data_IF_117618256343
#
_entry.id   IF_117618256343
#
_cell.length_a   1.000
_cell.length_b   1.000
_cell.length_c   1.000
_cell.angle_alpha   90.00
_cell.angle_beta   90.00
_cell.angle_gamma   90.00
#
_symmetry.space_group_name_H-M   'P 1'
#
loop_
_entity.id
_entity.type
_entity.pdbx_description
1 polymer ?
#
# COMPACT_ATOMS: atom_id res chain seq x y z
N UNK A 1 -4.04 -10.01 -30.08
CA UNK A 1 -5.54 -9.87 -29.13
C UNK A 1 -6.70 -9.95 -29.79
N UNK A 2 -7.94 -11.23 -29.18
CA UNK A 2 -9.49 -11.25 -29.98
C UNK A 2 -10.00 -10.62 -29.43
N UNK A 3 -10.81 -9.36 -29.61
CA UNK A 3 -11.67 -8.93 -29.10
C UNK A 3 -12.77 -9.56 -28.89
N UNK A 4 -13.19 -9.77 -27.04
CA UNK A 4 -14.47 -10.28 -27.39
C UNK A 4 -16.06 -9.83 -27.40
N UNK A 5 -15.69 -8.79 -27.91
CA UNK A 5 -17.11 -7.28 -28.20
C UNK A 5 -17.38 -8.01 -29.92
N UNK A 6 -15.73 -8.50 -30.61
CA UNK A 6 -16.42 -8.63 -31.90
C UNK A 6 -16.27 -10.30 -32.20
N UNK A 7 -16.52 -11.22 -31.22
CA UNK A 7 -17.04 -12.21 -31.23
C UNK A 7 -18.25 -12.59 -31.69
N UNK A 8 -18.54 -13.35 -32.70
CA UNK A 8 -20.05 -13.82 -33.46
C UNK A 8 -20.65 -15.03 -31.63
N UNK A 9 -22.28 -14.67 -31.99
CA UNK A 9 -22.75 -15.06 -31.02
C UNK A 9 -22.87 -16.35 -30.95
N UNK A 10 -22.85 -17.42 -31.75
CA UNK A 10 -22.01 -18.19 -31.68
C UNK A 10 -20.99 -19.32 -31.40
N UNK A 11 -19.99 -18.19 -31.32
CA UNK A 11 -18.65 -18.54 -30.98
C UNK A 11 -18.73 -17.93 -29.18
N UNK A 12 -19.50 -16.71 -28.77
CA UNK A 12 -19.76 -16.45 -27.08
C UNK A 12 -20.04 -17.92 -26.73
N UNK A 13 -21.84 -18.27 -27.24
CA UNK A 13 -21.95 -19.60 -26.80
C UNK A 13 -21.05 -20.69 -26.62
N UNK A 14 -20.38 -20.90 -27.34
CA UNK A 14 -19.59 -22.12 -27.19
C UNK A 14 -18.21 -22.08 -26.22
N UNK A 15 -17.71 -20.65 -26.09
CA UNK A 15 -16.56 -20.29 -25.49
C UNK A 15 -17.28 -20.35 -23.83
N UNK A 16 -18.29 -19.45 -23.72
CA UNK A 16 -19.63 -19.80 -22.57
C UNK A 16 -19.50 -21.38 -21.97
N UNK A 17 -19.69 -22.27 -22.80
CA UNK A 17 -20.29 -22.89 -22.19
C UNK A 17 -18.77 -24.14 -22.25
N UNK A 18 -17.75 -23.83 -22.89
CA UNK A 18 -15.88 -24.24 -22.33
C UNK A 18 -15.64 -23.83 -20.94
N UNK A 19 -16.06 -22.48 -20.73
CA UNK A 19 -15.70 -21.96 -19.47
C UNK A 19 -16.67 -22.49 -18.41
N UNK A 20 -17.78 -22.58 -18.49
CA UNK A 20 -18.54 -23.18 -17.48
C UNK A 20 -17.94 -24.36 -16.99
N UNK A 21 -17.89 -25.60 -17.75
CA UNK A 21 -16.86 -26.17 -17.64
C UNK A 21 -15.89 -26.90 -17.10
N UNK A 22 -15.12 -25.71 -17.79
CA UNK A 22 -13.97 -25.71 -16.64
C UNK A 22 -14.18 -25.21 -15.16
N UNK A 23 -15.23 -24.06 -15.34
CA UNK A 23 -15.19 -23.67 -13.78
C UNK A 23 -16.03 -24.93 -12.75
N UNK A 24 -16.98 -25.73 -13.13
CA UNK A 24 -17.43 -26.41 -12.74
C UNK A 24 -16.48 -27.82 -12.07
N UNK A 25 -15.34 -27.86 -13.03
CA UNK A 25 -13.88 -28.67 -12.45
C UNK A 25 -13.40 -28.11 -11.14
N UNK A 26 -13.60 -26.75 -11.55
CA UNK A 26 -12.15 -26.10 -10.47
C UNK A 26 -13.65 -25.95 -8.90
N UNK A 27 -14.91 -25.69 -9.30
CA UNK A 27 -15.16 -25.84 -7.90
C UNK A 27 -15.56 -26.99 -7.62
N UNK A 28 -15.66 -28.19 -8.20
CA UNK A 28 -15.40 -29.43 -8.12
C UNK A 28 -14.28 -29.77 -7.32
N UNK A 29 -12.65 -29.40 -7.32
CA UNK A 29 -11.55 -29.60 -6.62
C UNK A 29 -11.46 -29.26 -5.43
N UNK A 30 -12.15 -28.93 -4.54
CA UNK A 30 -12.22 -28.47 -2.99
C UNK A 30 -11.03 -27.49 -2.11
N UNK A 31 -10.78 -26.85 -3.27
CA UNK A 31 -9.85 -25.95 -2.69
C UNK A 31 -9.75 -24.71 -1.63
N UNK A 32 -8.89 -24.56 -0.85
CA UNK A 32 -8.93 -23.89 -0.02
C UNK A 32 -7.91 -22.54 -0.07
N UNK A 33 -7.49 -21.69 -0.87
CA UNK A 33 -6.33 -20.86 -0.98
C UNK A 33 -6.78 -19.14 -0.51
N UNK A 34 -6.16 -18.40 -0.15
CA UNK A 34 -5.94 -17.54 0.53
C UNK A 34 -4.91 -16.19 -0.44
N UNK A 35 -5.43 -15.48 -1.05
CA UNK A 35 -5.12 -14.36 -2.04
C UNK A 35 -5.33 -13.00 -1.38
N UNK A 36 -5.88 -12.74 -0.18
CA UNK A 36 -6.44 -11.68 0.41
C UNK A 36 -5.05 -10.91 1.33
N UNK A 37 -4.34 -11.59 1.46
CA UNK A 37 -3.59 -10.75 2.37
C UNK A 37 -1.69 -10.40 2.14
N UNK A 38 -1.81 -9.65 1.60
CA UNK A 38 -0.12 -8.40 1.62
C UNK A 38 0.45 -9.15 2.84
N UNK A 39 0.78 -9.83 3.32
CA UNK A 39 1.72 -9.94 4.86
C UNK A 39 2.99 -11.03 4.20
N UNK A 40 4.21 -11.08 5.33
CA UNK A 40 5.43 -11.85 4.87
C UNK A 40 4.16 -13.52 5.12
N UNK A 41 5.26 -13.80 3.81
CA UNK A 41 5.13 -15.62 4.50
C UNK A 41 6.05 -15.78 5.35
N UNK A 42 5.80 -17.09 6.04
CA UNK A 42 6.83 -17.88 7.04
C UNK A 42 7.95 -17.66 6.77
N UNK A 43 8.65 -17.68 5.71
CA UNK A 43 10.14 -17.93 4.87
C UNK A 43 10.50 -16.80 5.05
N UNK A 44 9.31 -15.72 4.92
CA UNK A 44 9.95 -14.51 4.81
C UNK A 44 10.35 -13.70 6.46
N UNK A 45 9.16 -14.26 6.97
CA UNK A 45 9.44 -14.61 8.75
C UNK A 45 10.73 -14.79 9.06
N UNK A 46 11.06 -16.12 8.78
CA UNK A 46 12.37 -16.59 9.27
C UNK A 46 13.87 -16.19 8.47
N UNK A 47 14.16 -15.22 7.92
CA UNK A 47 15.10 -14.70 7.30
C UNK A 47 15.37 -13.65 8.82
N UNK A 48 14.29 -12.93 9.62
CA UNK A 48 14.54 -12.37 10.77
C UNK A 48 14.41 -13.22 12.00
N UNK A 49 14.29 -14.99 12.11
CA UNK A 49 14.03 -15.38 13.35
C UNK A 49 15.37 -15.39 14.51
N UNK A 50 16.54 -14.56 13.92
CA UNK A 50 17.38 -13.97 15.12
C UNK A 50 17.30 -13.19 15.91
N UNK A 51 16.29 -12.21 15.77
CA UNK A 51 15.35 -11.25 16.54
C UNK A 51 14.83 -11.92 17.50
N UNK A 52 14.36 -12.81 17.41
CA UNK A 52 13.73 -13.76 18.82
C UNK A 52 14.76 -14.32 19.56
N UNK A 53 15.89 -14.39 19.55
CA UNK A 53 17.40 -14.94 20.46
C UNK A 53 18.08 -14.36 20.66
N UNK A 54 18.22 -12.90 20.16
CA UNK A 54 19.66 -12.09 20.15
C UNK A 54 19.94 -11.26 21.74
N UNK A 55 20.87 -11.53 22.39
CA UNK A 55 20.85 -10.89 23.34
C UNK A 55 20.72 -9.22 23.28
N UNK A 56 19.83 -8.79 23.95
CA UNK A 56 19.69 -7.12 23.76
C UNK A 56 20.65 -6.51 24.83
N UNK A 57 21.83 -5.52 24.20
CA UNK A 57 22.85 -4.63 25.11
C UNK A 57 21.65 -3.55 25.60
N UNK A 58 21.79 -3.76 26.78
CA UNK A 58 20.98 -2.47 27.44
C UNK A 58 21.15 -1.33 27.50
N UNK A 59 22.37 -0.82 26.78
CA UNK A 59 22.86 0.58 26.30
C UNK A 59 22.85 0.73 24.53
N UNK A 60 22.12 2.08 24.40
CA UNK A 60 22.89 2.34 22.93
C UNK A 60 24.11 2.56 22.76
N UNK A 61 25.13 2.99 21.30
CA UNK A 61 25.80 3.85 21.74
C UNK A 61 26.30 5.04 22.12
N UNK A 62 25.09 6.12 22.21
CA UNK A 62 25.23 7.13 22.65
C UNK A 62 25.42 7.11 24.57
N UNK A 63 24.59 6.13 24.75
CA UNK A 63 24.66 5.36 26.76
C UNK A 63 23.37 5.64 26.83
N UNK A 64 22.22 5.82 26.26
CA UNK A 64 20.89 5.46 26.80
C UNK A 64 20.61 4.04 26.91
N UNK A 65 20.05 3.84 28.35
CA UNK A 65 19.60 2.68 29.18
C UNK A 65 18.34 2.06 28.35
N UNK A 66 18.07 1.28 27.70
CA UNK A 66 17.09 0.97 26.79
C UNK A 66 15.99 0.61 27.25
N UNK A 67 16.38 -0.19 28.30
CA UNK A 67 14.95 -0.05 29.67
C UNK A 67 14.50 0.55 30.78
N UNK A 68 15.21 1.83 30.30
CA UNK A 68 14.23 2.51 31.21
C UNK A 68 13.80 3.75 30.31
N UNK A 69 12.73 4.61 30.76
CA UNK A 69 12.00 5.85 30.46
C UNK A 69 12.78 6.31 29.52
N UNK A 70 11.68 7.63 28.56
CA UNK A 70 12.29 8.78 28.05
C UNK A 70 12.69 8.05 26.59
N UNK A 71 12.72 8.96 26.01
CA UNK A 71 13.95 8.60 24.42
C UNK A 71 12.57 8.85 23.32
N UNK A 72 11.78 9.94 23.45
CA UNK A 72 10.20 9.95 22.45
C UNK A 72 10.42 9.79 21.40
N UNK A 73 11.85 10.26 20.52
CA UNK A 73 12.55 10.28 19.57
C UNK A 73 12.62 8.81 19.02
N UNK A 74 12.97 8.07 20.52
CA UNK A 74 13.35 6.80 19.54
C UNK A 74 14.59 6.10 19.58
N UNK A 75 15.42 4.88 19.31
CA UNK A 75 16.64 5.56 19.47
C UNK A 75 17.22 5.76 18.08
N UNK A 76 18.68 6.47 18.83
CA UNK A 76 18.99 7.30 17.29
C UNK A 76 19.65 6.37 16.45
N UNK A 77 20.50 5.57 16.82
CA UNK A 77 20.92 4.29 15.56
C UNK A 77 20.21 3.56 14.79
N UNK A 78 19.05 3.57 14.97
CA UNK A 78 18.27 2.70 14.19
C UNK A 78 17.05 4.14 13.39
N UNK A 79 17.63 5.42 13.99
CA UNK A 79 16.66 6.44 13.48
C UNK A 79 18.14 6.71 12.42
N UNK A 80 18.98 6.70 12.39
CA UNK A 80 20.46 7.03 11.49
C UNK A 80 20.17 5.65 10.31
N UNK A 81 19.94 4.70 10.37
CA UNK A 81 20.01 3.54 9.53
C UNK A 81 18.72 3.74 8.75
N UNK A 82 17.75 4.48 9.14
CA UNK A 82 16.51 4.19 8.33
C UNK A 82 16.40 5.90 7.73
N UNK A 83 17.26 6.79 8.20
CA UNK A 83 17.16 8.18 7.97
C UNK A 83 17.56 8.17 6.21
N UNK A 84 18.89 7.11 6.17
CA UNK A 84 19.49 6.95 5.02
C UNK A 84 18.49 5.73 4.29
N UNK A 85 17.70 5.29 4.40
CA UNK A 85 17.10 4.08 3.67
C UNK A 85 16.12 4.87 3.35
N UNK A 86 15.28 5.81 3.93
CA UNK A 86 14.43 6.90 3.10
C UNK A 86 14.41 7.87 2.69
N UNK A 87 15.68 8.17 2.75
CA UNK A 87 16.56 9.60 1.95
C UNK A 87 16.13 10.55 2.93
N UNK A 88 15.83 10.78 4.12
CA UNK A 88 15.41 12.10 4.65
C UNK A 88 16.34 12.28 5.73
N UNK A 89 16.45 13.85 6.06
CA UNK A 89 17.82 14.54 6.80
C UNK A 89 17.17 13.52 8.19
N UNK A 90 18.01 13.55 9.14
CA UNK A 90 18.30 12.43 10.69
C UNK A 90 18.11 12.44 11.47
N UNK A 91 17.87 14.31 11.28
CA UNK A 91 17.08 15.26 12.37
C UNK A 91 15.28 15.14 11.93
N UNK A 92 14.87 14.92 11.01
CA UNK A 92 13.55 14.74 10.63
C UNK A 92 12.84 13.99 10.62
N UNK A 93 13.25 12.65 11.32
CA UNK A 93 12.92 11.31 12.01
C UNK A 93 13.07 10.87 13.27
N UNK A 94 11.66 9.86 13.41
CA UNK A 94 11.31 9.63 14.86
C UNK A 94 11.42 8.00 14.14
N UNK A 95 11.58 7.27 15.39
CA UNK A 95 11.51 5.64 15.79
C UNK A 95 10.18 5.52 16.82
N UNK A 96 9.06 5.22 16.20
CA UNK A 96 7.97 5.16 17.06
C UNK A 96 7.68 3.85 17.70
N UNK A 97 6.20 3.02 17.68
CA UNK A 97 5.94 1.79 17.92
C UNK A 97 6.09 0.96 16.71
N UNK A 98 4.83 -0.31 17.20
CA UNK A 98 5.67 -1.05 16.39
C UNK A 98 4.68 -0.72 14.78
N UNK A 99 3.83 -0.09 14.61
CA UNK A 99 2.81 0.21 13.19
C UNK A 99 3.01 1.57 12.67
N UNK A 100 3.33 2.16 11.30
CA UNK A 100 3.25 2.84 10.69
C UNK A 100 1.66 3.65 10.48
N UNK A 101 0.89 2.41 10.53
CA UNK A 101 -0.64 2.50 10.48
C UNK A 101 -0.96 3.86 11.76
N UNK A 102 -0.68 2.84 12.95
CA UNK A 102 -0.99 3.49 13.90
C UNK A 102 -0.21 5.07 14.45
N UNK A 103 0.69 5.35 13.50
CA UNK A 103 1.55 6.89 13.73
C UNK A 103 0.28 7.55 12.66
N UNK A 104 -0.04 7.02 10.99
CA UNK A 104 -0.78 7.95 10.74
C UNK A 104 -2.09 7.90 11.02
N UNK A 105 -2.79 7.03 11.76
CA UNK A 105 -4.07 7.34 12.64
C UNK A 105 -4.36 8.59 13.49
N UNK A 106 -2.94 8.29 14.44
CA UNK A 106 -2.38 9.04 15.58
C UNK A 106 -2.13 10.24 15.03
N UNK A 107 -1.51 11.13 13.98
CA UNK A 107 -1.32 12.23 13.18
C UNK A 107 -2.36 12.58 13.03
N UNK A 108 -3.76 11.95 12.56
CA UNK A 108 -4.99 12.16 12.55
C UNK A 108 -5.76 12.69 13.14
N UNK A 109 -5.61 11.73 14.34
CA UNK A 109 -6.19 12.09 15.30
C UNK A 109 -5.62 13.23 16.04
N UNK A 110 -4.70 13.43 16.34
CA UNK A 110 -4.42 15.12 16.87
C UNK A 110 -4.44 16.05 16.15
N UNK A 111 -4.26 16.23 14.74
CA UNK A 111 -5.04 17.06 13.34
C UNK A 111 -6.19 17.54 14.03
N UNK A 112 -7.31 16.32 14.24
CA UNK A 112 -8.74 16.63 14.17
C UNK A 112 -9.10 17.31 15.78
N UNK A 113 -7.77 16.85 17.17
CA UNK A 113 -8.49 17.16 18.34
C UNK A 113 -7.64 19.04 18.40
N UNK A 114 -6.46 18.89 17.81
CA UNK A 114 -5.39 19.95 18.64
C UNK A 114 -5.03 20.80 16.82
N UNK A 115 -5.32 20.45 15.76
CA UNK A 115 -5.11 20.83 14.30
C UNK A 115 -3.78 20.87 14.28
N UNK A 116 -3.18 21.24 13.33
CA UNK A 116 -1.56 21.12 12.68
C UNK A 116 -1.01 22.60 12.85
N UNK A 117 1.27 22.47 12.85
CA UNK A 117 1.49 23.66 12.50
C UNK A 117 0.50 24.77 11.23
N UNK A 118 0.48 25.98 11.72
CA UNK A 118 0.58 26.70 10.34
C UNK A 118 -1.08 26.73 10.03
N UNK A 119 -2.19 26.18 11.27
CA UNK A 119 -3.69 26.10 10.87
C UNK A 119 -4.26 26.74 11.67
N UNK A 120 -5.65 27.00 11.39
CA UNK A 120 -6.37 27.97 12.01
C UNK A 120 -7.40 27.63 12.76
N UNK A 121 -7.09 26.14 13.78
CA UNK A 121 -7.20 25.12 15.06
C UNK A 121 -7.42 24.09 14.76
N UNK A 122 -8.26 23.14 16.01
CA UNK A 122 -8.67 22.11 15.58
C UNK A 122 -9.63 21.42 14.39
N UNK A 123 -9.22 20.09 13.34
CA UNK A 123 -9.97 19.99 12.29
C UNK A 123 -11.51 19.38 12.91
N UNK A 124 -11.60 19.07 13.80
CA UNK A 124 -12.50 18.25 14.37
C UNK A 124 -13.87 19.46 14.02
N UNK A 125 -13.83 20.88 14.25
CA UNK A 125 -14.65 21.79 13.80
C UNK A 125 -14.60 22.59 12.82
N UNK A 126 -13.94 21.29 11.82
CA UNK A 126 -14.39 22.03 10.49
C UNK A 126 -14.78 21.46 9.85
N UNK A 127 -15.22 21.65 8.30
CA UNK A 127 -15.30 20.45 7.30
C UNK A 127 -13.85 20.43 6.94
N UNK A 128 -13.84 18.80 6.59
CA UNK A 128 -12.41 18.08 6.66
C UNK A 128 -12.89 16.97 5.19
N UNK A 129 -11.93 17.29 4.40
CA UNK A 129 -11.94 16.65 3.22
C UNK A 129 -10.26 15.66 2.92
N UNK A 130 -10.30 14.70 2.54
CA UNK A 130 -9.15 14.09 2.26
C UNK A 130 -9.26 13.13 0.43
N UNK A 131 -7.73 13.74 0.19
CA UNK A 131 -7.78 13.39 -1.46
C UNK A 131 -7.19 12.15 -0.95
N UNK A 132 -7.98 10.90 -1.84
CA UNK A 132 -7.79 9.44 -1.40
C UNK A 132 -7.56 9.18 -2.88
N UNK A 133 -5.97 8.95 -3.27
CA UNK A 133 -5.98 8.21 -4.80
C UNK A 133 -6.11 6.96 -4.85
N UNK A 134 -7.07 6.83 -6.29
CA UNK A 134 -7.59 5.21 -6.40
C UNK A 134 -7.02 4.67 -7.43
N UNK A 135 -7.24 2.96 -7.72
CA UNK A 135 -7.20 2.49 -6.66
C UNK A 135 -5.67 2.68 -5.76
N UNK A 136 -6.23 2.50 -4.15
CA UNK A 136 -5.77 3.04 -3.09
C UNK A 136 -5.68 1.55 -1.60
N UNK A 137 -5.26 1.92 -0.48
CA UNK A 137 -4.90 1.32 0.36
C UNK A 137 -6.06 1.40 1.32
N UNK A 138 -6.85 0.48 1.58
CA UNK A 138 -7.93 0.44 1.97
C UNK A 138 -8.34 0.86 4.10
N UNK A 139 -6.84 0.38 4.16
CA UNK A 139 -6.94 1.31 5.56
C UNK A 139 -6.55 2.29 5.49
N UNK A 140 -6.09 3.32 4.82
CA UNK A 140 -6.27 4.90 4.99
C UNK A 140 -7.73 5.24 4.68
N UNK A 141 -8.63 4.38 3.91
CA UNK A 141 -9.86 4.87 3.85
C UNK A 141 -10.91 4.47 5.02
N UNK A 142 -10.26 3.45 5.71
CA UNK A 142 -10.86 2.66 7.00
C UNK A 142 -10.55 4.27 8.08
N UNK A 143 -9.72 4.88 8.42
CA UNK A 143 -9.12 5.63 8.92
C UNK A 143 -10.37 7.19 8.92
N UNK A 144 -10.24 7.50 7.54
CA UNK A 144 -11.02 8.68 7.23
C UNK A 144 -12.45 8.61 7.36
N UNK A 145 -13.22 7.28 7.38
CA UNK A 145 -14.39 6.64 7.54
C UNK A 145 -14.80 6.43 9.11
N UNK A 146 -13.82 6.40 9.91
CA UNK A 146 -14.21 6.17 11.25
C UNK A 146 -13.96 7.31 11.97
N UNK A 147 -13.14 8.34 11.54
CA UNK A 147 -13.35 9.38 11.55
C UNK A 147 -14.00 10.64 11.23
N UNK A 148 -14.82 10.26 10.50
CA UNK A 148 -16.09 11.66 9.58
C UNK A 148 -15.32 11.84 8.43
N UNK A 149 -14.03 11.68 7.87
CA UNK A 149 -13.65 12.54 7.12
C UNK A 149 -14.00 12.48 5.81
N UNK A 150 -13.97 13.23 4.68
CA UNK A 150 -15.21 13.36 3.55
C UNK A 150 -14.25 12.95 2.54
N UNK A 151 -13.84 11.55 2.27
CA UNK A 151 -13.09 11.02 1.26
C UNK A 151 -13.22 11.58 -0.50
N UNK A 152 -12.19 12.12 -1.27
CA UNK A 152 -12.47 12.69 -2.43
C UNK A 152 -11.30 11.43 -3.25
N UNK A 153 -11.63 10.76 -4.30
CA UNK A 153 -11.11 10.13 -5.03
C UNK A 153 -10.67 10.76 -5.77
N UNK A 154 -9.52 10.57 -6.39
CA UNK A 154 -8.28 10.84 -7.61
C UNK A 154 -8.05 9.79 -7.96
N UNK A 155 -7.95 9.49 -9.59
CA UNK A 155 -7.62 8.77 -10.21
C UNK A 155 -5.87 8.34 -10.18
N UNK A 156 -5.33 7.32 -9.90
CA UNK A 156 -3.64 6.57 -10.41
C UNK A 156 -3.41 6.58 -11.64
N UNK A 157 -2.75 7.64 -12.27
CA UNK A 157 -1.83 7.08 -13.53
C UNK A 157 -0.58 6.19 -13.50
N UNK A 158 0.15 6.59 -14.51
CA UNK A 158 1.20 5.89 -14.27
C UNK A 158 2.39 6.13 -13.90
N UNK A 159 2.45 7.50 -13.16
CA UNK A 159 3.16 8.41 -12.33
C UNK A 159 2.94 8.91 -11.07
N UNK A 160 1.49 8.61 -11.00
CA UNK A 160 0.83 9.19 -9.62
C UNK A 160 0.04 9.61 -9.74
N UNK A 161 -0.58 10.19 -8.97
CA UNK A 161 -2.53 10.93 -8.49
C UNK A 161 -2.34 11.86 -10.21
N UNK A 162 -3.65 12.07 -10.69
CA UNK A 162 -4.04 13.04 -11.51
C UNK A 162 -3.73 14.64 -11.16
N UNK A 163 -2.93 15.39 -11.47
CA UNK A 163 -2.44 16.26 -11.14
C UNK A 163 -3.44 17.60 -11.16
N UNK A 164 -4.12 17.45 -12.55
CA UNK A 164 -4.97 18.78 -12.33
C UNK A 164 -6.25 18.01 -11.83
N UNK A 165 -6.64 17.40 -10.86
CA UNK A 165 -8.02 17.00 -10.52
C UNK A 165 -7.47 17.32 -8.94
N UNK A 166 -6.23 17.11 -8.51
CA UNK A 166 -6.05 17.54 -7.39
C UNK A 166 -5.81 18.87 -6.70
N UNK A 167 -4.95 19.58 -8.93
CA UNK A 167 -5.03 21.15 -8.29
C UNK A 167 -6.26 21.63 -8.05
N UNK A 168 -7.51 21.09 -8.40
CA UNK A 168 -8.64 21.73 -8.92
C UNK A 168 -9.20 21.35 -7.37
N UNK A 169 -9.15 20.58 -6.64
CA UNK A 169 -9.54 20.22 -5.30
C UNK A 169 -8.97 20.46 -4.39
N UNK A 170 -7.55 21.41 -4.48
CA UNK A 170 -6.87 21.81 -3.25
C UNK A 170 -7.24 23.31 -3.51
N UNK A 171 -8.08 23.71 -4.48
CA UNK A 171 -9.18 24.85 -4.59
C UNK A 171 -10.46 25.06 -3.26
N UNK A 172 -10.67 23.83 -2.80
CA UNK A 172 -11.32 24.00 -2.02
C UNK A 172 -10.87 23.77 -0.38
N UNK A 173 -11.01 25.00 0.43
CA UNK A 173 -10.33 24.94 1.85
C UNK A 173 -10.68 23.85 2.94
N UNK A 174 -11.72 23.45 2.74
CA UNK A 174 -12.20 21.72 3.50
C UNK A 174 -11.11 20.63 2.98
N UNK A 175 -10.32 20.93 2.23
CA UNK A 175 -9.22 19.71 1.76
C UNK A 175 -8.23 19.78 3.06
N UNK A 176 -8.08 19.01 3.44
CA UNK A 176 -7.06 19.23 4.17
C UNK A 176 -5.81 18.24 4.40
N UNK A 177 -6.38 17.47 3.76
CA UNK A 177 -5.20 15.58 4.08
C UNK A 177 -5.18 14.92 1.89
N UNK A 178 -4.22 14.29 1.92
CA UNK A 178 -4.11 13.85 1.09
C UNK A 178 -2.94 12.05 1.57
N UNK A 179 -4.19 11.17 0.81
CA UNK A 179 -3.26 10.01 1.02
C UNK A 179 -2.44 9.64 0.05
N UNK A 180 -1.17 9.39 0.20
CA UNK A 180 0.04 8.95 -0.88
C UNK A 180 0.73 7.71 -0.55
N UNK A 181 1.13 6.83 -1.49
CA UNK A 181 1.52 5.86 -1.45
C UNK A 181 2.67 5.57 -2.79
N UNK A 182 4.08 6.32 -2.56
CA UNK A 182 5.01 6.93 -3.49
C UNK A 182 5.42 5.78 -4.18
N UNK A 183 5.91 4.47 -3.51
CA UNK A 183 6.90 3.71 -4.21
C UNK A 183 5.94 2.17 -3.89
N UNK A 184 6.11 2.08 -5.07
CA UNK A 184 4.93 0.29 -5.17
C UNK A 184 3.53 0.50 -4.58
N UNK A 185 3.06 1.82 -5.16
CA UNK A 185 1.50 1.76 -4.55
C UNK A 185 0.21 0.57 -4.91
N UNK A 186 -0.21 0.17 -3.35
CA UNK A 186 -0.95 -0.26 -3.30
C UNK A 186 -2.31 0.33 -3.80
N UNK A 187 -2.56 -0.82 -4.91
CA UNK A 187 -2.60 -2.26 -5.14
C UNK A 187 -1.82 -2.21 -6.25
N UNK A 188 -1.43 -0.88 -6.89
CA UNK A 188 -1.37 -1.10 -8.61
C UNK A 188 0.47 -1.25 -8.53
N UNK A 189 0.73 -0.98 -7.44
CA UNK A 189 2.56 -1.00 -8.39
C UNK A 189 2.98 0.35 -8.81
N UNK A 190 1.90 0.92 -8.75
CA UNK A 190 2.98 2.80 -8.96
C UNK A 190 4.20 3.20 -8.40
N UNK A 191 5.04 3.96 -9.31
CA UNK A 191 5.92 4.78 -8.14
C UNK A 191 5.90 6.10 -8.69
N UNK A 192 5.63 7.06 -7.90
CA UNK A 192 5.73 8.66 -8.33
C UNK A 192 6.99 8.99 -8.73
N UNK A 193 6.90 9.24 -9.62
CA UNK A 193 8.30 10.05 -10.26
C UNK A 193 8.65 11.84 -9.57
N UNK A 194 9.70 12.02 -9.73
CA UNK A 194 10.35 13.28 -9.48
C UNK A 194 9.59 14.32 -9.92
N UNK A 195 9.17 14.41 -11.55
CA UNK A 195 8.07 15.72 -11.63
C UNK A 195 6.79 15.76 -10.83
N UNK A 196 5.92 14.40 -10.93
CA UNK A 196 4.80 14.28 -10.24
C UNK A 196 4.69 14.75 -8.77
N UNK A 197 6.24 14.35 -7.93
CA UNK A 197 6.23 14.40 -6.78
C UNK A 197 6.53 15.98 -6.07
N UNK A 198 7.34 16.91 -7.04
CA UNK A 198 7.70 17.93 -7.23
C UNK A 198 6.66 18.77 -7.47
N UNK A 199 5.42 18.60 -8.59
CA UNK A 199 4.33 19.30 -8.82
C UNK A 199 3.54 18.80 -7.34
N UNK A 200 3.36 18.18 -6.50
CA UNK A 200 1.98 17.68 -5.70
C UNK A 200 2.80 18.78 -4.34
N UNK A 201 4.24 18.98 -4.59
CA UNK A 201 4.57 19.87 -3.67
C UNK A 201 4.76 21.45 -4.04
N UNK A 202 4.71 21.81 -4.69
CA UNK A 202 4.31 23.35 -5.41
C UNK A 202 2.95 23.58 -5.89
N UNK A 203 2.27 22.51 -5.55
CA UNK A 203 0.78 23.30 -6.16
C UNK A 203 -0.01 24.20 -4.79
N UNK A 204 -0.55 25.02 -5.24
CA UNK A 204 -1.20 26.17 -4.25
C UNK A 204 -2.40 25.38 -3.82
N UNK A 205 -2.89 25.65 -2.32
CA UNK A 205 -3.54 25.34 -1.18
C UNK A 205 -4.58 26.09 -0.97
N UNK A 206 -5.77 26.26 -1.24
CA UNK A 206 -6.82 26.86 0.00
C UNK A 206 -6.42 26.93 0.95
N UNK A 207 -6.52 25.32 1.87
CA UNK A 207 -6.05 25.09 3.30
C UNK A 207 -5.00 25.63 3.12
N UNK A 208 -4.32 26.61 4.43
CA UNK A 208 -2.89 27.10 4.98
C UNK A 208 -2.06 25.51 5.48
N UNK A 209 -2.80 24.77 6.25
CA UNK A 209 -2.79 23.52 6.93
C UNK A 209 -3.37 22.22 5.93
N UNK A 210 -2.99 22.27 4.76
CA UNK A 210 -2.60 21.02 4.25
C UNK A 210 -1.43 20.17 4.53
N UNK A 211 -1.60 18.81 4.33
CA UNK A 211 -0.76 17.77 4.50
C UNK A 211 -0.91 16.67 3.54
N UNK A 212 0.33 15.96 3.09
CA UNK A 212 0.61 14.77 2.38
C UNK A 212 0.86 13.67 3.86
N UNK A 213 -0.35 12.32 4.07
CA UNK A 213 0.50 11.41 4.43
C UNK A 213 0.91 10.52 3.70
N UNK A 214 2.72 10.38 3.43
CA UNK A 214 3.54 10.02 2.60
C UNK A 214 3.89 8.97 2.81
N UNK A 215 3.29 7.64 2.26
CA UNK A 215 3.37 6.00 3.42
C UNK A 215 3.93 5.62 2.20
N UNK A 216 5.65 5.33 3.15
CA UNK A 216 6.87 4.59 2.13
C UNK A 216 6.60 3.03 2.58
N UNK A 217 5.24 2.34 3.14
CA UNK A 217 5.10 0.79 2.94
C UNK A 217 6.57 -0.06 2.27
N UNK A 218 6.37 0.35 1.22
CA UNK A 218 6.89 -0.57 0.04
C UNK A 218 8.54 0.06 -0.44
N UNK A 219 9.17 0.84 0.21
CA UNK A 219 10.10 2.02 -0.11
C UNK A 219 11.55 1.33 -0.42
N UNK A 220 11.36 -0.07 0.36
CA UNK A 220 12.37 -0.94 0.01
C UNK A 220 12.07 -2.26 -0.87
N UNK A 221 11.46 -2.55 -1.13
CA UNK A 221 10.45 -4.05 -1.87
C UNK A 221 10.78 -4.11 -3.38
N UNK A 222 12.08 -4.35 -3.66
CA UNK A 222 12.38 -4.23 -4.80
C UNK A 222 12.18 -5.79 -5.85
N UNK A 223 11.32 -5.76 -6.83
CA UNK A 223 11.56 -7.10 -7.76
C UNK A 223 13.08 -7.30 -8.64
N UNK A 224 13.24 -6.45 -8.55
CA UNK A 224 14.17 -6.32 -9.90
C UNK A 224 15.73 -6.22 -8.94
N UNK A 225 16.51 -6.35 -9.73
CA UNK A 225 17.78 -6.05 -9.48
C UNK A 225 18.26 -4.60 -9.28
N UNK A 226 17.46 -3.41 -9.89
CA UNK A 226 17.45 -2.20 -9.94
C UNK A 226 16.76 -1.55 -8.48
N UNK A 227 17.50 -1.06 -7.44
CA UNK A 227 17.14 -0.75 -6.33
C UNK A 227 17.06 1.04 -6.18
N UNK A 228 16.00 1.66 -6.80
CA UNK A 228 15.44 2.72 -6.66
C UNK A 228 15.81 3.95 -5.22
N UNK A 229 16.23 4.28 -4.95
CA UNK A 229 16.38 5.29 -3.73
C UNK A 229 15.01 5.88 -3.42
N UNK A 230 13.90 6.28 -2.47
CA UNK A 230 13.17 6.85 -1.96
C UNK A 230 13.55 8.54 -2.27
N UNK A 231 12.02 9.39 -2.91
CA UNK A 231 12.80 10.80 -3.33
C UNK A 231 12.82 11.51 -1.24
N UNK A 232 13.75 12.27 -1.54
CA UNK A 232 13.83 13.04 -0.12
C UNK A 232 12.82 14.12 0.10
N UNK A 233 11.34 13.67 0.27
CA UNK A 233 10.27 14.54 0.09
C UNK A 233 10.12 15.54 1.04
N UNK A 234 10.89 15.54 1.93
CA UNK A 234 11.15 16.35 3.03
C UNK A 234 11.86 17.49 2.73
N UNK A 235 12.83 17.32 2.23
CA UNK A 235 14.02 18.58 1.58
C UNK A 235 13.25 18.89 0.74
N UNK A 236 12.51 18.18 -0.29
CA UNK A 236 11.70 18.65 -1.86
C UNK A 236 10.66 19.85 -1.32
N UNK A 237 9.72 19.56 -0.03
CA UNK A 237 8.91 20.36 -0.02
C UNK A 237 9.30 21.29 1.31
N UNK A 238 10.65 21.26 1.82
CA UNK A 238 11.26 22.71 1.80
C UNK A 238 11.70 23.32 0.57
N UNK A 239 11.66 22.83 -0.11
CA UNK A 239 12.63 23.73 -1.37
C UNK A 239 11.45 24.39 -1.94
N UNK A 240 10.10 23.51 -2.33
CA UNK A 240 9.04 23.87 -2.38
C UNK A 240 8.55 25.12 -2.02
N UNK A 241 8.76 25.95 -0.94
CA UNK A 241 8.22 26.46 0.16
C UNK A 241 7.38 26.16 0.97
N UNK A 242 6.93 25.15 1.22
CA UNK A 242 5.70 24.65 1.72
C UNK A 242 6.51 23.03 3.11
N UNK A 243 7.79 23.38 3.90
CA UNK A 243 8.16 22.79 4.29
C UNK A 243 7.59 21.79 5.46
N UNK A 244 6.10 22.20 5.62
CA UNK A 244 5.18 20.97 6.56
C UNK A 244 4.33 20.65 5.93
N UNK A 245 4.52 20.53 4.44
CA UNK A 245 3.47 20.25 3.60
C UNK A 245 3.56 18.30 3.64
N UNK A 246 4.74 17.68 4.49
CA UNK A 246 4.60 16.26 4.58
C UNK A 246 5.29 15.60 5.68
N UNK A 247 4.10 14.71 5.84
CA UNK A 247 4.43 13.88 6.80
C UNK A 247 4.58 12.19 6.39
N UNK A 248 5.78 12.11 6.02
CA UNK A 248 6.19 10.58 5.77
C UNK A 248 6.37 9.74 6.53
N UNK A 249 5.85 7.85 6.44
CA UNK A 249 5.74 6.74 7.02
C UNK A 249 6.12 5.92 6.49
N UNK A 250 7.08 5.14 7.25
CA UNK A 250 7.41 3.53 6.87
C UNK A 250 7.42 2.81 8.21
N UNK A 251 7.77 1.77 7.98
CA UNK A 251 8.13 0.68 9.12
C UNK A 251 8.49 -0.90 9.08
N UNK A 252 9.27 -1.18 9.42
CA UNK A 252 9.57 -2.77 9.52
C UNK A 252 9.01 -3.88 9.50
N UNK A 253 7.68 -3.36 9.34
CA UNK A 253 6.44 -4.88 9.38
C UNK A 253 6.57 -5.32 8.39
N UNK A 254 7.27 -5.28 7.52
CA UNK A 254 7.64 -6.25 5.92
C UNK A 254 8.79 -6.51 5.97
N UNK A 255 10.12 -5.72 6.88
CA UNK A 255 11.12 -6.05 6.42
C UNK A 255 11.63 -6.97 7.52
N UNK A 256 11.26 -6.56 8.82
CA UNK A 256 11.25 -7.98 9.95
C UNK A 256 9.93 -8.70 10.27
N UNK A 257 9.42 -8.38 11.40
CA UNK A 257 8.32 -8.99 11.83
C UNK A 257 7.17 -8.00 11.73
N UNK A 258 5.79 -8.26 11.14
CA UNK A 258 5.20 -6.99 11.56
C UNK A 258 4.26 -7.26 12.74
N UNK A 259 4.37 -8.51 13.90
CA UNK A 259 3.97 -8.48 14.60
C UNK A 259 5.16 -7.69 16.24
N UNK A 260 5.96 -7.35 15.74
CA UNK A 260 7.00 -6.77 16.65
C UNK A 260 8.26 -5.82 15.48
N UNK A 261 7.49 -4.80 14.85
CA UNK A 261 7.97 -4.44 13.97
C UNK A 261 8.62 -3.14 14.61
N UNK A 262 9.06 -1.47 14.31
CA UNK A 262 9.11 -0.69 14.63
C UNK A 262 8.48 0.27 12.91
N UNK A 263 7.98 1.64 13.31
CA UNK A 263 7.26 2.52 12.46
C UNK A 263 8.25 3.66 12.92
N UNK A 264 8.50 4.48 12.00
CA UNK A 264 9.11 5.91 11.64
C UNK A 264 7.85 6.73 10.88
N UNK A 265 8.08 7.55 11.47
CA UNK A 265 7.76 9.27 11.14
C UNK A 265 8.39 10.23 11.00
N UNK A 266 8.78 10.42 9.35
CA UNK A 266 9.66 11.82 8.81
C UNK A 266 8.65 13.09 8.48
N UNK A 267 8.99 14.24 8.95
CA UNK A 267 8.56 15.59 8.88
C UNK A 267 9.24 16.27 9.38
N UNK A 268 8.76 17.83 8.90
CA UNK A 268 10.10 19.10 9.48
C UNK A 268 9.74 19.44 10.84
N UNK A 269 10.29 19.98 11.27
CA UNK A 269 10.87 20.06 12.76
C UNK A 269 9.55 21.08 13.25
N UNK A 270 8.22 21.37 12.53
CA UNK A 270 7.25 22.08 13.41
C UNK A 270 6.20 20.74 13.19
N UNK A 271 6.33 19.98 11.91
CA UNK A 271 5.32 19.04 12.43
C UNK A 271 5.93 17.82 13.33
N UNK A 272 6.87 17.88 13.85
CA UNK A 272 7.38 16.70 14.52
C UNK A 272 7.15 17.06 16.25
N UNK A 273 7.38 18.75 16.14
CA UNK A 273 7.52 19.11 17.14
C UNK A 273 5.98 19.34 17.87
N UNK A 274 4.97 19.24 17.12
CA UNK A 274 3.41 19.43 17.22
C UNK A 274 3.19 18.17 17.60
N UNK A 275 3.88 16.48 16.81
CA UNK A 275 3.35 15.36 17.21
C UNK A 275 3.80 15.37 18.94
N UNK A 276 5.38 15.23 18.75
CA UNK A 276 5.62 14.71 20.16
C UNK A 276 5.08 15.45 20.77
N UNK A 277 4.88 17.01 20.92
CA UNK A 277 4.05 17.67 22.19
C UNK A 277 2.55 16.50 22.92
N UNK A 278 1.87 16.05 21.65
CA UNK A 278 0.64 15.15 21.83
C UNK A 278 1.36 13.93 22.33
N UNK A 279 2.26 13.42 21.80
CA UNK A 279 2.64 12.02 22.21
C UNK A 279 3.44 12.13 23.67
N UNK A 280 3.87 13.01 24.27
CA UNK A 280 4.38 12.98 25.42
C UNK A 280 3.40 12.94 26.50
N UNK A 281 2.23 13.26 25.84
CA UNK A 281 0.53 13.21 27.15
C UNK A 281 0.74 11.86 27.08
N UNK A 282 0.64 10.71 25.52
CA UNK A 282 0.04 9.41 25.51
C UNK A 282 0.85 8.57 26.05
N UNK A 283 2.43 8.78 26.18
CA UNK A 283 3.50 7.92 26.31
C UNK A 283 4.54 8.13 27.26
N UNK A 284 5.75 7.53 27.83
CA UNK A 284 6.86 8.70 28.10
C UNK A 284 8.06 8.08 27.11
N UNK A 285 7.84 7.00 26.44
CA UNK A 285 8.90 6.73 25.24
C UNK A 285 8.33 4.88 24.71
N UNK A 286 8.79 4.98 23.29
CA UNK A 286 8.37 3.72 22.76
C UNK A 286 9.31 2.27 23.45
N UNK A 287 8.98 1.19 22.74
CA UNK A 287 9.79 0.21 22.78
C UNK A 287 11.30 0.36 22.85
N UNK A 288 11.99 0.78 23.16
CA UNK A 288 13.43 0.97 23.08
C UNK A 288 14.38 -0.26 23.14
N UNK A 289 13.62 -1.57 23.94
CA UNK A 289 14.34 -2.86 23.90
C UNK A 289 14.45 -3.53 22.69
N UNK A 290 12.87 -3.29 21.95
CA UNK A 290 12.73 -3.91 20.61
C UNK A 290 13.28 -2.57 19.45
N UNK A 291 13.30 -1.82 19.84
CA UNK A 291 14.22 -0.44 19.09
C UNK A 291 15.92 -1.40 18.59
N UNK A 292 16.28 -1.51 20.30
CA UNK A 292 17.54 -2.10 19.97
C UNK A 292 17.97 -3.32 19.08
N UNK A 293 17.05 -4.33 19.56
CA UNK A 293 16.91 -5.41 18.96
C UNK A 293 17.25 -5.24 17.26
N UNK A 294 16.59 -4.25 16.72
CA UNK A 294 16.51 -4.48 15.45
C UNK A 294 17.50 -3.65 14.89
N UNK A 295 18.22 -2.42 15.84
CA UNK A 295 20.09 -1.58 15.57
C UNK A 295 21.15 -3.31 15.39
N UNK A 296 20.66 -4.05 16.22
CA UNK A 296 22.08 -5.08 16.61
C UNK A 296 21.92 -6.24 15.23
N UNK A 297 20.70 -6.40 14.85
CA UNK A 297 20.61 -7.45 13.72
C UNK A 297 20.31 -6.94 12.86
N UNK A 298 20.20 -5.50 12.45
CA UNK A 298 19.85 -4.98 11.06
C UNK A 298 21.42 -4.01 10.82
N UNK A 299 22.35 -4.20 12.13
CA UNK A 299 23.58 -3.22 11.82
C UNK A 299 23.52 -2.06 11.36
N UNK A 300 23.57 -1.83 9.97
CA UNK A 300 23.55 -0.47 9.60
C UNK A 300 22.19 -0.93 8.11
N UNK A 301 22.14 0.10 7.25
CA UNK A 301 21.67 0.55 6.01
C UNK A 301 21.73 -0.58 5.32
N UNK A 302 23.04 -0.49 5.02
CA UNK A 302 23.26 -1.86 3.96
C UNK A 302 23.07 -3.61 4.64
N UNK A 303 23.03 -3.74 5.81
CA UNK A 303 22.47 -5.15 6.40
C UNK A 303 20.89 -5.08 6.14
N UNK A 304 20.27 -4.02 6.12
CA UNK A 304 18.65 -4.17 5.89
C UNK A 304 18.29 -4.53 4.42
N UNK A 305 19.59 -3.95 3.39
CA UNK A 305 19.48 -3.69 2.08
C UNK A 305 19.55 -5.03 1.28
N UNK A 306 20.35 -5.92 2.20
CA UNK A 306 21.16 -6.86 2.46
C UNK A 306 19.70 -8.53 2.64
N UNK A 307 19.07 -8.12 4.10
CA UNK A 307 18.35 -8.86 4.02
C UNK A 307 16.89 -8.47 2.97
N UNK A 308 16.84 -7.22 2.52
CA UNK A 308 15.51 -7.07 1.40
C UNK A 308 15.93 -7.92 -0.39
N UNK A 309 16.80 -7.82 -0.14
CA UNK A 309 17.52 -8.57 -1.78
C UNK A 309 17.04 -10.13 -1.36
N UNK A 310 17.57 -10.69 0.42
CA UNK A 310 16.63 -11.96 0.35
C UNK A 310 15.39 -12.23 0.80
N UNK A 311 14.42 -11.48 0.42
CA UNK A 311 13.15 -10.89 0.86
C UNK A 311 12.62 -11.24 -1.05
N UNK A 312 13.19 -10.44 -2.11
CA UNK A 312 13.13 -10.38 -2.88
C UNK A 312 13.36 -11.58 -4.06
N UNK A 313 14.52 -12.17 -3.38
CA UNK A 313 14.98 -13.74 -3.45
C UNK A 313 13.32 -15.09 -3.18
N UNK A 314 12.73 -14.94 -2.29
CA UNK A 314 11.77 -15.40 -1.95
C UNK A 314 10.04 -15.04 -3.29
N UNK A 315 10.18 -13.64 -3.24
CA UNK A 315 9.17 -12.78 -3.44
C UNK A 315 8.83 -12.85 -5.28
N UNK A 316 9.90 -12.53 -6.04
CA UNK A 316 10.00 -12.49 -7.29
C UNK A 316 9.36 -13.78 -7.81
N UNK A 317 10.03 -14.36 -7.52
CA UNK A 317 9.21 -15.85 -8.07
C UNK A 317 8.02 -16.04 -8.13
N UNK A 318 7.22 -15.66 -6.84
CA UNK A 318 5.61 -15.87 -6.89
C UNK A 318 5.06 -14.60 -7.62
N UNK A 319 5.68 -13.64 -8.02
CA UNK A 319 5.24 -12.52 -8.94
C UNK A 319 5.11 -12.80 -11.08
N UNK A 320 6.04 -13.73 -10.78
CA UNK A 320 6.38 -14.38 -12.27
C UNK A 320 5.79 -15.26 -12.21
N UNK A 321 4.92 -16.18 -11.36
CA UNK A 321 4.04 -17.04 -11.53
C UNK A 321 2.31 -15.92 -11.60
N UNK A 322 2.11 -15.46 -10.93
CA UNK A 322 1.34 -14.61 -10.86
C UNK A 322 1.11 -13.68 -12.74
N UNK A 323 2.14 -13.73 -13.12
CA UNK A 323 2.03 -12.68 -14.51
C UNK A 323 1.98 -13.65 -15.72
N UNK A 324 2.87 -14.90 -15.62
CA UNK A 324 2.88 -15.68 -16.35
C UNK A 324 1.60 -16.19 -16.67
N UNK A 325 0.84 -16.28 -15.24
CA UNK A 325 -0.69 -17.05 -15.66
C UNK A 325 -1.92 -16.54 -15.87
N UNK A 326 -1.53 -15.11 -15.59
CA UNK A 326 -2.46 -13.56 -16.35
C UNK A 326 -2.19 -13.62 -17.81
N UNK A 327 -0.65 -13.42 -18.38
CA UNK A 327 -0.94 -13.87 -19.79
C UNK A 327 -1.02 -14.93 -20.50
N UNK A 328 -0.94 -16.51 -20.27
CA UNK A 328 -1.21 -17.31 -20.60
C UNK A 328 -2.29 -17.26 -20.52
N UNK A 329 -3.57 -17.13 -19.60
CA UNK A 329 -5.03 -17.01 -19.28
C UNK A 329 -5.86 -16.07 -20.06
N UNK A 330 -5.38 -14.76 -19.62
CA UNK A 330 -6.03 -14.14 -20.36
C UNK A 330 -5.88 -12.79 -21.17
N UNK A 331 -4.43 -12.79 -21.75
CA UNK A 331 -4.09 -12.36 -23.05
C UNK A 331 -4.24 -12.34 -24.38
N UNK A 332 -4.81 -13.39 -24.65
CA UNK A 332 -5.63 -13.45 -25.76
C UNK A 332 -6.73 -12.77 -26.19
N UNK A 333 -8.00 -12.53 -25.22
CA UNK A 333 -8.34 -11.76 -25.13
C UNK A 333 -8.37 -9.94 -24.37
N UNK A 334 -9.15 -8.84 -25.14
CA UNK A 334 -9.34 -7.65 -24.44
C UNK A 334 -10.32 -7.47 -23.95
N UNK A 335 -10.35 -7.60 -23.12
CA UNK A 335 -11.15 -7.95 -21.90
C UNK A 335 -10.54 -7.60 -20.57
N UNK A 336 -8.93 -7.47 -19.89
CA UNK A 336 -9.01 -7.36 -18.79
C UNK A 336 -7.26 -6.90 -19.12
N UNK A 337 -6.61 -6.17 -18.01
CA UNK A 337 -5.36 -5.35 -17.88
C UNK A 337 -5.01 -5.97 -16.55
N UNK A 338 -3.78 -6.13 -16.83
CA UNK A 338 -2.61 -6.13 -15.31
C UNK A 338 -1.36 -5.48 -15.25
N UNK A 339 -1.35 -5.29 -13.53
CA UNK A 339 -0.33 -4.45 -13.50
C UNK A 339 1.26 -5.30 -13.65
N UNK A 340 2.58 -5.01 -14.23
CA UNK A 340 3.78 -5.22 -13.96
C UNK A 340 4.63 -4.45 -12.66
N UNK A 341 4.27 -5.00 -11.45
CA UNK A 341 4.90 -4.19 -10.65
C UNK A 341 6.50 -4.40 -10.64
N UNK A 342 7.08 -3.47 -10.48
CA UNK A 342 9.08 -3.37 -10.03
C UNK A 342 9.22 -3.72 -8.47
N UNK A 343 8.23 -3.68 -7.77
CA UNK A 343 8.21 -3.65 -6.42
C UNK A 343 6.82 -4.10 -5.76
N UNK A 344 6.94 -3.81 -4.02
CA UNK A 344 5.91 -4.27 -3.54
C UNK A 344 5.27 -5.36 -3.28
N UNK A 345 3.67 -5.37 -2.54
CA UNK A 345 3.03 -7.04 -2.21
C UNK A 345 1.95 -7.20 -2.97
N UNK A 346 1.92 -6.40 -4.15
CA UNK A 346 0.81 -6.88 -5.08
C UNK A 346 0.83 -6.49 -6.49
N UNK A 347 0.01 -7.36 -7.37
CA UNK A 347 -0.59 -7.05 -8.48
C UNK A 347 -2.42 -6.60 -9.25
N UNK A 348 -2.32 -5.82 -9.33
CA UNK A 348 -3.62 -5.34 -9.88
C UNK A 348 -4.21 -5.91 -11.32
N UNK A 349 -5.46 -6.48 -11.23
CA UNK A 349 -5.55 -7.05 -12.22
C UNK A 349 -7.35 -6.18 -12.30
N UNK A 350 -7.71 -5.54 -13.78
CA UNK A 350 -8.22 -4.79 -13.92
C UNK A 350 -9.27 -5.77 -15.41
N UNK A 351 -10.44 -6.25 -14.58
CA UNK A 351 -11.27 -7.12 -15.40
C UNK A 351 -11.89 -6.03 -16.13
N UNK A 352 -13.19 -6.83 -17.21
CA UNK A 352 -14.04 -6.16 -17.84
C UNK A 352 -15.17 -5.10 -16.94
N UNK A 353 -15.33 -4.68 -16.87
CA UNK A 353 -16.05 -3.20 -16.32
C UNK A 353 -17.92 -3.62 -15.84
N UNK A 354 -17.66 -3.58 -14.36
CA UNK A 354 -18.65 -4.25 -13.83
C UNK A 354 -18.56 -5.75 -13.90
N UNK A 355 -17.65 -5.91 -13.54
CA UNK A 355 -17.11 -7.78 -12.97
C UNK A 355 -17.04 -8.31 -12.33
N UNK A 356 -16.08 -7.41 -11.26
CA UNK A 356 -14.85 -7.56 -10.41
C UNK A 356 -15.63 -8.33 -9.09
N UNK A 357 -16.65 -7.84 -9.25
CA UNK A 357 -17.56 -8.60 -7.79
C UNK A 357 -18.07 -9.97 -8.45
N UNK A 358 -18.61 -10.08 -9.43
CA UNK A 358 -18.46 -11.40 -10.68
C UNK A 358 -17.17 -12.48 -9.90
N UNK A 359 -16.53 -12.07 -10.40
CA UNK A 359 -15.41 -12.57 -10.02
C UNK A 359 -14.53 -13.23 -8.93
N UNK A 360 -14.92 -12.36 -7.92
CA UNK A 360 -14.58 -12.36 -6.72
C UNK A 360 -15.23 -13.31 -6.14
N UNK A 361 -17.03 -13.39 -6.25
CA UNK A 361 -17.78 -14.35 -5.80
C UNK A 361 -17.61 -16.19 -6.59
N UNK A 362 -17.11 -15.74 -8.06
CA UNK A 362 -17.18 -17.26 -8.23
C UNK A 362 -15.49 -18.01 -8.05
N UNK A 363 -14.69 -16.82 -7.48
CA UNK A 363 -13.74 -17.33 -6.96
C UNK A 363 -13.77 -18.23 -5.42
N UNK A 364 -14.48 -17.41 -4.96
CA UNK A 364 -14.98 -17.75 -3.41
C UNK A 364 -15.87 -18.67 -3.22
N UNK A 365 -16.30 -19.06 -4.22
CA UNK A 365 -17.12 -20.30 -4.18
C UNK A 365 -16.56 -21.55 -4.95
N UNK A 366 -14.94 -21.17 -5.92
CA UNK A 366 -14.01 -22.30 -5.84
C UNK A 366 -13.14 -22.51 -5.34
N UNK A 367 -13.18 -22.42 -3.94
CA UNK A 367 -12.37 -22.15 -2.55
C UNK A 367 -11.44 -21.26 -2.80
N UNK A 368 -10.98 -20.09 -3.63
CA UNK A 368 -10.23 -19.40 -3.79
C UNK A 368 -10.37 -17.80 -2.83
N UNK A 369 -10.12 -17.64 -1.96
CA UNK A 369 -10.42 -16.16 -0.93
C UNK A 369 -9.64 -14.80 -1.88
N UNK A 370 -11.15 -14.31 -2.34
CA UNK A 370 -9.80 -12.78 -2.73
C UNK A 370 -10.25 -11.56 -2.14
N UNK A 371 -9.32 -10.43 -1.88
CA UNK A 371 -10.11 -9.66 -1.39
C UNK A 371 -11.32 -8.75 -1.97
N UNK A 372 -12.10 -8.21 -1.38
CA UNK A 372 -13.46 -7.94 -1.99
C UNK A 372 -13.41 -7.17 -2.81
N UNK A 373 -14.17 -7.36 -4.14
CA UNK A 373 -14.60 -6.10 -5.21
C UNK A 373 -14.54 -5.02 -4.24
N UNK A 374 -14.21 -3.57 -5.23
CA UNK A 374 -14.04 -2.27 -4.37
C UNK A 374 -13.58 -2.03 -2.94
N UNK A 375 -12.22 -2.95 -2.26
CA UNK A 375 -11.79 -2.31 -1.13
C UNK A 375 -10.89 -1.73 -1.35
N UNK A 376 -10.11 -1.31 -2.98
CA UNK A 376 -9.15 -0.27 -3.37
C UNK A 376 -9.85 0.99 -3.21
N UNK A 377 -11.13 1.89 -2.85
CA UNK A 377 -11.84 2.04 -3.10
C UNK A 377 -12.87 2.80 -1.56
N UNK A 378 -12.47 4.50 -1.81
CA UNK A 378 -13.12 4.82 -0.91
C UNK A 378 -14.87 4.27 -0.62
N UNK A 379 -14.96 3.77 0.88
CA UNK A 379 -16.03 3.04 1.14
C UNK A 379 -16.86 1.70 0.45
N UNK A 380 -15.47 1.24 -0.28
CA UNK A 380 -15.62 0.04 -0.96
C UNK A 380 -16.47 -0.07 -1.83
N UNK A 381 -16.35 0.98 -2.59
CA UNK A 381 -17.29 1.12 -4.06
C UNK A 381 -16.27 1.30 -5.23
N UNK A 382 -15.98 0.46 -6.09
CA UNK A 382 -15.01 0.95 -6.80
C UNK A 382 -16.31 1.16 -8.37
N UNK A 383 -16.77 2.57 -8.51
CA UNK A 383 -17.83 3.15 -9.95
C UNK A 383 -17.87 2.00 -11.24
N UNK A 384 -16.47 1.62 -11.43
CA UNK A 384 -16.62 0.68 -11.99
C UNK A 384 -16.34 -0.70 -12.09
N UNK A 385 -16.68 -1.07 -10.90
CA UNK A 385 -16.43 -2.73 -10.53
C UNK A 385 -15.71 -3.47 -11.06
N UNK A 386 -14.46 -3.33 -11.71
CA UNK A 386 -13.15 -3.79 -12.25
C UNK A 386 -12.31 -4.10 -11.68
N UNK A 387 -11.86 -3.64 -10.57
CA UNK A 387 -10.36 -4.12 -9.97
C UNK A 387 -10.44 -5.09 -9.13
N UNK A 388 -9.35 -5.79 -9.15
CA UNK A 388 -9.03 -7.19 -8.35
C UNK A 388 -7.59 -6.89 -7.91
N UNK A 389 -7.68 -6.87 -6.59
CA UNK A 389 -5.86 -6.98 -5.84
C UNK A 389 -5.79 -8.38 -5.55
N UNK A 390 -4.43 -8.58 -6.47
CA UNK A 390 -3.93 -10.03 -5.80
C UNK A 390 -2.49 -9.79 -5.14
N UNK A 391 -2.60 -10.48 -4.11
CA UNK A 391 -1.66 -10.75 -3.30
C UNK A 391 -0.77 -12.27 -3.58
N UNK A 392 0.19 -12.03 -3.95
CA UNK A 392 0.92 -13.17 -3.77
C UNK A 392 2.19 -13.36 -2.44
N UNK A 393 2.26 -12.73 -1.71
CA UNK A 393 3.37 -12.88 -0.92
C UNK A 393 3.30 -14.03 0.29
N UNK A 394 1.79 -14.13 0.43
CA UNK A 394 1.72 -15.46 1.26
C UNK A 394 1.41 -16.73 0.73
N UNK A 395 0.69 -17.30 -0.33
CA UNK A 395 0.67 -18.35 -0.48
C UNK A 395 2.06 -19.02 -1.11
N UNK A 396 2.19 -20.50 -0.83
CA UNK A 396 3.01 -21.13 -1.43
C UNK A 396 3.00 -21.11 -3.35
N UNK A 397 4.29 -21.54 -4.09
CA UNK A 397 4.32 -21.20 -5.02
C UNK A 397 3.23 -22.05 -5.98
N UNK A 398 3.22 -23.36 -5.26
CA UNK A 398 2.09 -24.44 -6.39
C UNK A 398 0.76 -23.66 -5.56
N UNK A 399 0.16 -23.69 -4.34
CA UNK A 399 -0.93 -22.66 -4.37
C UNK A 399 -1.54 -21.51 -5.22
N UNK A 400 -0.18 -20.74 -5.17
CA UNK A 400 -0.26 -19.38 -6.18
C UNK A 400 -0.87 -20.03 -7.46
N UNK A 401 0.05 -21.04 -8.38
CA UNK A 401 -0.55 -21.59 -9.60
C UNK A 401 -1.61 -21.82 -9.59
N UNK A 402 -2.04 -22.63 -8.96
CA UNK A 402 -3.26 -23.33 -8.61
C UNK A 402 -4.25 -21.97 -8.51
N UNK A 403 -4.49 -21.20 -7.90
CA UNK A 403 -5.48 -19.99 -7.44
C UNK A 403 -5.42 -19.21 -8.62
N UNK A 404 -4.22 -18.83 -9.35
CA UNK A 404 -3.97 -17.89 -10.36
C UNK A 404 -4.46 -18.64 -11.75
N UNK A 405 -4.26 -20.10 -12.10
CA UNK A 405 -5.47 -20.47 -13.05
C UNK A 405 -6.75 -20.54 -12.56
N UNK A 406 -7.60 -20.74 -11.52
CA UNK A 406 -9.05 -20.74 -11.09
C UNK A 406 -8.96 -19.02 -11.62
N UNK A 407 -8.21 -17.67 -11.33
CA UNK A 407 -8.82 -16.83 -11.28
C UNK A 407 -8.97 -16.17 -12.58
N UNK A 408 -7.98 -16.74 -13.92
CA UNK A 408 -7.95 -16.38 -15.16
C UNK A 408 -9.62 -17.38 -15.52
N UNK A 409 -10.11 -18.52 -15.04
CA UNK A 409 -11.24 -18.98 -15.40
C UNK A 409 -12.27 -18.24 -14.85
N UNK A 410 -12.54 -18.02 -13.78
CA UNK A 410 -13.46 -16.81 -13.09
C UNK A 410 -13.40 -15.60 -13.81
N UNK A 411 -12.60 -14.84 -14.51
CA UNK A 411 -12.04 -13.04 -14.96
C UNK A 411 -13.12 -14.03 -16.17
N UNK A 412 -12.49 -14.59 -17.15
CA UNK A 412 -12.80 -15.01 -18.51
C UNK A 412 -14.50 -15.18 -18.00
N UNK A 413 -15.02 -16.56 -17.73
CA UNK A 413 -16.43 -16.28 -17.20
C UNK A 413 -17.42 -15.61 -17.09
N UNK A 414 -17.09 -14.70 -15.80
CA UNK A 414 -17.54 -13.32 -15.73
C UNK A 414 -17.61 -12.76 -16.82
N UNK A 415 -16.72 -12.54 -17.56
CA UNK A 415 -16.74 -11.07 -18.82
C UNK A 415 -17.81 -12.14 -19.79
N UNK A 416 -17.83 -13.41 -20.06
CA UNK A 416 -18.61 -13.96 -21.19
C UNK A 416 -20.09 -14.29 -20.57
N UNK A 417 -20.05 -14.56 -19.32
CA UNK A 417 -21.79 -14.20 -19.01
C UNK A 417 -22.47 -12.90 -19.03
N UNK A 418 -21.64 -12.01 -18.93
CA UNK A 418 -22.14 -10.45 -18.83
C UNK A 418 -22.06 -10.04 -20.17
N UNK A 419 -21.43 -10.41 -21.55
CA UNK A 419 -21.34 -10.04 -23.07
C UNK A 419 -22.51 -11.12 -23.20
N UNK A 420 -22.72 -12.21 -23.10
CA UNK A 420 -24.03 -13.32 -23.43
C UNK A 420 -25.44 -12.45 -22.67
N UNK A 421 -25.36 -12.06 -21.44
CA UNK A 421 -26.55 -11.19 -20.89
C UNK A 421 -27.38 -9.80 -21.23
N UNK A 422 -25.94 -9.33 -22.16
CA UNK A 422 -26.03 -7.89 -22.62
C UNK A 422 -26.64 -8.17 -24.29
N UNK A 423 -26.50 -9.10 -24.63
CA UNK A 423 -27.12 -9.50 -26.38
C UNK A 423 -28.90 -10.00 -26.27
N UNK A 424 -29.25 -8.78 -27.21
CA UNK A 424 -30.72 -8.92 -26.78
C UNK A 424 -31.46 -10.06 -27.61
N UNK A 425 -31.90 -11.11 -27.11
CA UNK A 425 -32.70 -11.70 -27.61
C UNK A 425 -33.11 -11.80 -28.75
N UNK A 426 -32.18 -12.61 -29.93
CA UNK A 426 -33.15 -12.98 -31.46
C UNK A 426 -33.93 -13.68 -30.86
N UNK A 427 -35.23 -13.04 -31.09
CA UNK A 427 -36.68 -14.04 -31.60
C UNK A 427 -37.02 -14.23 -33.22
#
# INVERSE_FOLDING_TARGET
MTSLHDVSADQLTALLAEQQAKYAELSAAGLTLDLTRGKPSPEQLDLSNELLTIDVQARTSDGVDVRNYGGLQGNTELRTIFADLLNVPGDSLIAGGSSSLTLMHDTVVQALLYGVPGGEGPWRDQQVKFICPVPGYDRHFAICAKLGIEMVPVEIGDNGPDLDEVAALLADPAVKGMWAVPMYANPNGVIYDEATTRALLELPTAAPDFRIWWDNAYALHHLGEAEPRPLDVISMAAQAGNPDRVLAFASTSKVTFAGAGVSFLAASPANLAAYLSGLSIATIGPDKVNQQRHVQFLGDAEGVRTLMRAHRELLAPKFAIVLDALDSGLAEYDFATWTHPAGGYFVTLDVLDGTATRVVELAKQAGIALTPAGASHPHGHDPHDRTIRIAPSFPSEDDLRTAMAGLATCALLAALEKLAGGQPSSR
#
